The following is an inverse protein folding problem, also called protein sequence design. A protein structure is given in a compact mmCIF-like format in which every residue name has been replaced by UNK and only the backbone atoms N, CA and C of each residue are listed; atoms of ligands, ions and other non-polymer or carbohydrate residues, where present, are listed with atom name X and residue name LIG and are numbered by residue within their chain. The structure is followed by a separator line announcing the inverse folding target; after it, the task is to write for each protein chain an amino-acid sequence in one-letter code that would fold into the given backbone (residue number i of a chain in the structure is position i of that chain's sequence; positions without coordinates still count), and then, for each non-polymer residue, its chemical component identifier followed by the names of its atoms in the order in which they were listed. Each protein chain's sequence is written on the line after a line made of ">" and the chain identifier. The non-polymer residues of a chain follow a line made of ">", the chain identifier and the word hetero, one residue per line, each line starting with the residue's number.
data_IF_204162628332
#
_entry.id   IF_204162628332
#
_cell.length_a   1.000
_cell.length_b   1.000
_cell.length_c   1.000
_cell.angle_alpha   90.00
_cell.angle_beta   90.00
_cell.angle_gamma   90.00
#
_symmetry.space_group_name_H-M   'P 1'
#
loop_
_entity.id
_entity.type
_entity.pdbx_description
1 polymer ?
#
# COMPACT_ATOMS: atom_id res chain seq x y z
N UNK A 1 -32.27 26.11 -0.99
CA UNK A 1 -31.73 24.95 -0.67
C UNK A 1 -32.71 24.73 -2.57
N UNK A 2 -31.32 24.62 -3.07
CA UNK A 2 -32.17 23.67 -4.74
C UNK A 2 -31.67 22.50 -4.60
N UNK A 3 -32.45 21.33 -5.03
CA UNK A 3 -32.28 19.98 -5.05
C UNK A 3 -31.94 20.43 -6.73
N UNK A 4 -30.53 19.83 -6.82
CA UNK A 4 -30.10 19.28 -8.38
C UNK A 4 -30.09 17.76 -8.34
N UNK A 5 -31.37 17.34 -9.44
CA UNK A 5 -31.00 15.78 -9.50
C UNK A 5 -30.53 15.92 -11.15
N UNK A 6 -29.16 14.92 -10.92
CA UNK A 6 -28.56 15.10 -12.59
C UNK A 6 -28.57 13.76 -12.86
N UNK A 7 -27.97 12.69 -14.14
CA UNK A 7 -28.34 11.27 -14.66
C UNK A 7 -27.20 10.93 -15.27
N UNK A 8 -26.87 9.57 -15.46
CA UNK A 8 -25.54 8.59 -15.57
C UNK A 8 -24.92 9.40 -17.17
N UNK A 9 -23.55 9.30 -16.89
CA UNK A 9 -22.79 8.59 -17.74
C UNK A 9 -21.01 8.36 -17.43
N UNK A 10 -20.67 7.21 -17.84
CA UNK A 10 -19.06 6.73 -17.46
C UNK A 10 -17.90 6.94 -17.82
N UNK A 11 -16.59 7.41 -16.94
CA UNK A 11 -15.19 7.27 -17.36
C UNK A 11 -14.20 7.83 -16.44
N UNK A 12 -12.66 7.19 -16.41
CA UNK A 12 -11.90 7.09 -15.32
C UNK A 12 -11.34 8.47 -14.49
N UNK A 13 -11.67 9.41 -13.54
CA UNK A 13 -11.27 9.88 -12.72
C UNK A 13 -12.05 10.06 -11.60
N UNK A 14 -12.39 9.53 -10.64
CA UNK A 14 -13.11 9.61 -9.28
C UNK A 14 -12.32 9.40 -7.92
N UNK A 15 -11.95 10.57 -7.09
CA UNK A 15 -12.21 10.93 -6.11
C UNK A 15 -13.76 10.25 -5.55
N UNK A 16 -13.86 8.52 -5.52
CA UNK A 16 -15.64 8.13 -4.88
C UNK A 16 -15.56 8.09 -3.56
N UNK A 17 -15.40 8.99 -3.03
CA UNK A 17 -15.78 8.79 -1.44
C UNK A 17 -17.24 7.70 -1.43
N UNK A 18 -16.82 6.41 -1.51
CA UNK A 18 -17.80 5.51 -1.36
C UNK A 18 -18.61 5.40 0.09
N UNK A 19 -19.47 6.25 0.60
CA UNK A 19 -20.33 6.25 1.34
C UNK A 19 -21.26 6.84 1.95
N UNK A 20 -22.19 7.52 0.71
CA UNK A 20 -23.27 7.79 0.61
C UNK A 20 -23.71 7.13 -0.90
N UNK A 21 -25.46 6.22 -0.48
CA UNK A 21 -25.98 5.63 -1.36
C UNK A 21 -26.58 6.73 -2.47
N UNK A 22 -25.60 7.49 -3.39
CA UNK A 22 -25.31 8.26 -4.51
C UNK A 22 -25.07 7.22 -5.63
N UNK A 23 -25.34 7.48 -6.78
CA UNK A 23 -24.27 6.88 -7.95
C UNK A 23 -23.18 7.62 -7.82
N UNK A 24 -21.71 7.40 -7.99
CA UNK A 24 -20.68 7.52 -8.38
C UNK A 24 -20.54 8.72 -8.98
N UNK A 25 -20.61 10.24 -8.53
CA UNK A 25 -20.24 11.66 -8.75
C UNK A 25 -18.73 11.32 -8.29
N UNK A 26 -17.47 11.22 -9.74
CA UNK A 26 -16.29 11.77 -8.99
C UNK A 26 -16.27 13.22 -8.88
N UNK A 27 -15.20 13.80 -8.12
CA UNK A 27 -15.25 15.38 -7.54
C UNK A 27 -14.82 15.93 -8.74
N UNK A 28 -14.77 14.95 -10.61
CA UNK A 28 -14.06 15.86 -11.59
C UNK A 28 -14.57 15.64 -12.69
N UNK A 29 -14.90 16.82 -13.45
CA UNK A 29 -15.44 16.76 -14.52
C UNK A 29 -15.55 16.11 -15.51
N UNK A 30 -16.41 16.00 -16.36
CA UNK A 30 -16.69 14.84 -18.04
C UNK A 30 -15.52 15.37 -19.32
N UNK A 31 -14.31 16.12 -18.66
CA UNK A 31 -13.26 15.82 -19.49
C UNK A 31 -13.12 14.25 -19.75
N UNK A 32 -12.56 13.92 -21.16
CA UNK A 32 -11.84 12.51 -21.56
C UNK A 32 -10.47 12.77 -21.35
N UNK A 33 -9.56 14.03 -20.36
CA UNK A 33 -8.61 13.84 -19.70
C UNK A 33 -8.24 14.20 -18.58
N UNK A 34 -9.09 14.23 -18.03
CA UNK A 34 -9.22 14.44 -16.28
C UNK A 34 -9.36 16.64 -15.92
N UNK A 35 -10.07 17.40 -15.50
CA UNK A 35 -9.78 18.65 -14.94
C UNK A 35 -8.29 18.25 -13.88
N UNK A 36 -6.92 19.11 -13.89
CA UNK A 36 -6.36 19.04 -13.39
C UNK A 36 -6.68 18.63 -11.63
N UNK A 37 -5.92 18.49 -10.83
CA UNK A 37 -6.69 17.97 -9.26
C UNK A 37 -5.58 18.70 -8.59
N UNK A 38 -5.21 19.79 -8.32
CA UNK A 38 -3.82 20.43 -7.62
C UNK A 38 -3.51 20.28 -6.14
N UNK A 39 -4.67 19.99 -5.20
CA UNK A 39 -4.49 19.67 -4.03
C UNK A 39 -6.14 19.02 -3.54
N UNK A 40 -6.05 18.06 -2.68
CA UNK A 40 -7.09 17.61 -2.06
C UNK A 40 -6.55 17.05 -1.13
N UNK A 41 -6.93 17.71 -0.21
CA UNK A 41 -7.10 17.05 1.72
C UNK A 41 -8.54 17.18 2.57
N UNK A 42 -8.01 15.54 2.97
CA UNK A 42 -9.23 15.10 3.89
C UNK A 42 -7.99 15.11 5.23
N UNK A 43 -9.17 15.66 6.79
CA UNK A 43 -8.37 15.80 7.57
C UNK A 43 -9.29 14.93 8.47
N UNK A 44 -10.43 14.87 7.88
CA UNK A 44 -11.17 13.51 9.14
C UNK A 44 -11.89 12.53 8.01
N UNK A 45 -11.93 11.30 7.74
CA UNK A 45 -13.27 10.71 7.38
C UNK A 45 -12.62 9.18 7.83
N UNK A 46 -13.85 7.82 8.14
CA UNK A 46 -13.50 7.15 8.36
C UNK A 46 -15.10 6.17 7.40
N UNK A 47 -14.95 5.35 6.62
CA UNK A 47 -15.79 5.13 6.19
C UNK A 47 -15.28 3.19 6.04
N UNK A 48 -16.64 2.81 6.09
CA UNK A 48 -16.81 1.09 6.14
C UNK A 48 -17.59 0.69 5.49
N UNK A 49 -17.37 -0.45 4.49
CA UNK A 49 -18.16 -1.03 3.26
C UNK A 49 -18.27 -2.58 3.84
N UNK A 50 -18.41 -2.63 5.23
CA UNK A 50 -19.24 -3.96 5.87
C UNK A 50 -20.34 -3.97 5.61
N UNK A 51 -21.13 -4.86 5.48
CA UNK A 51 -22.76 -5.56 5.88
C UNK A 51 -22.91 -4.99 7.63
N UNK A 52 -23.62 -5.01 8.09
CA UNK A 52 -23.64 -4.89 10.06
C UNK A 52 -23.73 -6.11 9.91
N UNK A 53 -24.12 -7.34 9.34
CA UNK A 53 -24.06 -8.50 9.71
C UNK A 53 -22.89 -9.42 9.18
N UNK A 54 -22.65 -8.94 8.56
CA UNK A 54 -20.55 -9.47 8.22
C UNK A 54 -19.57 -8.23 7.66
N UNK A 55 -19.12 -7.82 8.59
CA UNK A 55 -18.19 -6.61 9.16
C UNK A 55 -17.22 -7.37 7.79
N UNK A 56 -16.54 -8.31 8.23
CA UNK A 56 -15.01 -8.88 6.47
C UNK A 56 -16.15 -8.86 5.40
N UNK A 57 -17.35 -8.62 4.87
CA UNK A 57 -17.97 -8.78 3.89
C UNK A 57 -17.66 -7.77 2.82
N UNK A 58 -16.96 -6.77 2.83
CA UNK A 58 -16.85 -5.58 2.04
C UNK A 58 -16.75 -5.84 0.55
N UNK A 59 -17.52 -4.98 -0.13
CA UNK A 59 -17.26 -5.60 -1.64
C UNK A 59 -15.87 -5.21 -2.26
N UNK A 60 -15.08 -6.56 -2.35
CA UNK A 60 -13.84 -6.36 -3.48
C UNK A 60 -13.80 -5.23 -4.62
N UNK A 61 -14.37 -5.03 -4.80
CA UNK A 61 -14.35 -3.97 -6.55
C UNK A 61 -13.93 -2.94 -5.83
N UNK A 62 -14.22 -2.26 -4.39
CA UNK A 62 -13.94 -0.90 -3.93
C UNK A 62 -13.22 -0.59 -3.94
N UNK A 63 -12.52 0.46 -4.31
CA UNK A 63 -11.38 1.04 -4.07
C UNK A 63 -11.71 2.58 -3.23
N UNK A 64 -11.10 2.56 -2.00
CA UNK A 64 -11.92 3.88 -1.38
C UNK A 64 -11.20 5.43 -1.81
N UNK A 65 -9.55 5.08 -2.24
CA UNK A 65 -9.03 6.28 -2.83
C UNK A 65 -8.15 5.65 -4.19
N UNK A 66 -8.52 5.93 -5.21
CA UNK A 66 -8.11 6.00 -6.62
C UNK A 66 -7.91 7.09 -6.95
N UNK A 67 -6.26 7.82 -7.02
CA UNK A 67 -5.10 8.59 -7.51
C UNK A 67 -5.00 8.46 -9.03
N UNK A 68 -5.91 8.65 -10.01
CA UNK A 68 -5.23 9.03 -11.49
C UNK A 68 -4.40 9.98 -11.75
N UNK A 69 -3.91 9.62 -12.96
CA UNK A 69 -3.27 11.00 -13.87
C UNK A 69 -3.97 12.36 -13.63
N UNK A 70 -3.26 13.48 -13.50
CA UNK A 70 -3.98 14.84 -13.45
C UNK A 70 -3.88 14.99 -11.63
N UNK A 71 -3.53 14.44 -10.85
CA UNK A 71 -3.48 14.60 -9.41
C UNK A 71 -1.94 15.09 -9.03
N UNK A 72 -2.20 16.24 -8.96
CA UNK A 72 -0.85 16.70 -7.95
C UNK A 72 -0.46 16.08 -6.45
N UNK A 73 -1.68 16.78 -5.88
CA UNK A 73 -1.59 16.38 -4.45
C UNK A 73 -2.66 15.80 -3.68
N UNK A 74 -2.60 14.76 -2.99
CA UNK A 74 -3.47 13.95 -1.99
C UNK A 74 -2.54 14.16 -0.64
N UNK A 75 -3.65 14.77 0.16
CA UNK A 75 -3.08 14.41 1.65
C UNK A 75 -3.93 14.06 2.93
N UNK A 76 -3.38 12.92 3.13
CA UNK A 76 -4.92 12.00 4.29
C UNK A 76 -4.25 12.08 5.70
N UNK A 77 -4.96 12.86 6.90
CA UNK A 77 -4.78 13.03 7.82
C UNK A 77 -5.77 12.38 8.69
N UNK A 78 -5.59 11.29 9.34
CA UNK A 78 -6.74 11.15 10.35
C UNK A 78 -8.23 10.54 9.61
N UNK A 79 -7.33 9.90 8.78
CA UNK A 79 -8.43 8.82 7.55
C UNK A 79 -8.17 7.28 7.80
N UNK A 80 -9.48 6.81 7.82
CA UNK A 80 -10.01 5.92 8.21
C UNK A 80 -10.70 4.58 7.06
N UNK A 81 -10.24 3.94 6.57
CA UNK A 81 -10.31 3.27 5.12
C UNK A 81 -10.98 1.52 5.77
N UNK A 82 -12.55 1.12 5.96
CA UNK A 82 -12.54 -0.03 6.69
C UNK A 82 -13.34 -1.30 5.66
N UNK A 83 -12.77 -2.05 5.56
CA UNK A 83 -12.86 -3.32 4.55
C UNK A 83 -12.92 -2.95 3.36
N UNK A 84 -13.63 -3.76 2.02
CA UNK A 84 -13.44 -3.22 0.83
C UNK A 84 -12.18 -3.58 -0.13
N UNK A 85 -12.00 -3.67 -1.15
CA UNK A 85 -10.84 -4.30 -2.33
C UNK A 85 -9.62 -3.36 -2.09
N UNK A 86 -9.24 -2.19 -2.00
CA UNK A 86 -8.40 -1.42 -2.04
C UNK A 86 -8.66 -0.30 -0.89
N UNK A 87 -7.40 -0.24 -0.40
CA UNK A 87 -7.62 1.51 0.76
C UNK A 87 -7.45 2.63 -0.67
N UNK A 88 -5.62 2.40 -0.72
CA UNK A 88 -5.36 3.88 -1.68
C UNK A 88 -4.68 2.56 -2.74
N UNK A 89 -5.18 3.45 -3.80
CA UNK A 89 -4.58 3.38 -5.09
C UNK A 89 -3.49 4.39 -6.38
N UNK A 90 -2.62 4.11 -6.29
CA UNK A 90 -2.16 5.07 -6.73
C UNK A 90 -1.58 4.42 -8.08
N UNK A 91 -2.54 4.98 -9.76
CA UNK A 91 -2.45 4.34 -10.75
C UNK A 91 -2.56 5.54 -12.03
N UNK A 92 -2.15 5.59 -13.09
CA UNK A 92 -2.04 6.22 -14.35
C UNK A 92 -1.82 5.99 -15.22
N UNK A 93 -2.96 6.09 -16.29
CA UNK A 93 -2.53 5.13 -18.16
C UNK A 93 -0.92 6.52 -18.66
N UNK A 94 -1.20 7.51 -17.78
CA UNK A 94 -0.22 8.66 -18.16
C UNK A 94 1.25 8.21 -17.66
N UNK A 95 2.06 8.30 -19.29
CA UNK A 95 3.54 8.14 -19.06
C UNK A 95 4.23 9.46 -19.33
N UNK A 96 3.64 10.82 -19.15
CA UNK A 96 4.04 12.03 -18.98
C UNK A 96 4.43 12.00 -17.42
N UNK A 97 5.59 12.72 -17.03
CA UNK A 97 5.95 13.00 -15.95
C UNK A 97 5.54 13.79 -15.17
N UNK A 98 4.91 13.70 -13.90
CA UNK A 98 3.79 14.44 -12.86
C UNK A 98 4.66 15.78 -13.19
N UNK A 99 3.38 16.52 -13.06
CA UNK A 99 3.30 18.14 -13.10
C UNK A 99 3.30 18.62 -14.64
N UNK A 100 3.00 17.82 -15.70
CA UNK A 100 2.86 17.37 -17.01
C UNK A 100 1.45 17.29 -17.22
N UNK A 101 0.67 17.61 -18.14
CA UNK A 101 -0.57 17.15 -18.54
C UNK A 101 -0.90 16.15 -19.25
N UNK A 102 -1.27 14.93 -18.79
CA UNK A 102 -2.14 14.76 -17.94
C UNK A 102 -1.26 14.32 -16.85
N UNK A 103 -0.04 13.91 -16.89
CA UNK A 103 1.30 13.68 -16.22
C UNK A 103 0.85 12.47 -15.26
N UNK A 104 1.73 12.14 -14.49
CA UNK A 104 1.48 10.80 -13.09
C UNK A 104 1.11 11.44 -12.04
N UNK A 105 0.62 10.95 -10.95
CA UNK A 105 -0.06 11.46 -10.02
C UNK A 105 1.30 11.66 -8.90
N UNK A 106 1.49 12.95 -8.56
CA UNK A 106 2.67 13.45 -7.89
C UNK A 106 2.71 13.50 -6.76
N UNK A 107 2.06 13.41 -5.58
CA UNK A 107 2.25 13.59 -3.98
C UNK A 107 0.78 12.93 -3.39
N UNK A 108 1.38 11.59 -2.83
CA UNK A 108 0.66 11.56 -1.53
C UNK A 108 1.44 11.49 -0.05
N UNK A 109 0.53 12.24 0.61
CA UNK A 109 0.95 12.42 2.21
C UNK A 109 -0.08 11.84 2.76
N UNK A 110 0.09 10.84 3.94
CA UNK A 110 -0.51 9.91 4.32
C UNK A 110 -0.32 10.07 5.93
N UNK A 111 -0.64 10.42 6.93
CA UNK A 111 -0.51 10.71 8.53
C UNK A 111 -1.69 10.24 9.09
N UNK A 112 -1.43 9.48 10.33
CA UNK A 112 -2.53 8.93 10.87
C UNK A 112 -3.35 8.26 9.76
N UNK A 113 -3.42 7.70 8.53
CA UNK A 113 -4.20 6.32 7.93
C UNK A 113 -4.39 5.43 8.72
N UNK A 114 -5.40 4.76 8.83
CA UNK A 114 -6.13 3.76 8.68
C UNK A 114 -6.37 3.01 7.85
N UNK A 115 -6.21 1.74 7.70
CA UNK A 115 -6.61 0.84 6.45
C UNK A 115 -6.59 -0.67 6.97
N UNK A 116 -8.11 -1.03 7.17
CA UNK A 116 -8.45 -2.46 8.05
C UNK A 116 -9.17 -3.49 7.28
N UNK A 117 -8.68 -4.35 7.22
CA UNK A 117 -9.39 -5.88 6.47
C UNK A 117 -9.47 -5.40 5.20
N UNK A 118 -8.75 -4.76 4.01
CA UNK A 118 -9.27 -4.48 2.61
C UNK A 118 -9.17 -6.28 2.24
N UNK A 119 -9.54 -7.10 1.12
CA UNK A 119 -9.61 -7.92 0.17
C UNK A 119 -8.56 -8.25 -0.87
N UNK A 120 -8.32 -7.07 -1.08
CA UNK A 120 -6.97 -6.52 -1.59
C UNK A 120 -5.70 -6.47 -1.52
N UNK A 121 -4.84 -5.51 -1.73
CA UNK A 121 -3.89 -4.77 -1.39
C UNK A 121 -4.56 -3.64 -0.63
N UNK A 122 -3.49 -3.47 0.47
CA UNK A 122 -4.25 -2.05 1.54
C UNK A 122 -4.22 -0.54 0.85
N UNK A 123 -2.72 -0.92 0.38
CA UNK A 123 -1.93 0.37 -0.11
C UNK A 123 -1.34 -0.10 -1.56
N UNK A 124 -1.67 0.39 -2.83
CA UNK A 124 -1.53 -0.09 -3.79
C UNK A 124 -0.71 1.20 -4.99
N UNK A 125 0.42 1.45 -5.21
CA UNK A 125 1.37 2.11 -5.78
C UNK A 125 2.15 1.63 -7.07
N UNK A 126 1.14 1.72 -8.64
CA UNK A 126 1.73 1.10 -9.24
C UNK A 126 2.92 1.75 -10.63
N UNK A 127 1.93 2.95 -10.63
CA UNK A 127 2.46 4.55 -11.26
C UNK A 127 1.89 5.37 -10.32
N UNK A 128 3.21 6.53 -10.23
CA UNK A 128 3.20 7.48 -9.23
C UNK A 128 4.19 7.99 -8.74
N UNK A 129 4.58 9.14 -8.42
CA UNK A 129 5.61 9.53 -7.88
C UNK A 129 5.13 10.15 -6.14
N UNK A 130 6.52 10.17 -5.44
CA UNK A 130 6.49 10.39 -4.18
C UNK A 130 5.47 9.99 -3.17
N UNK A 131 5.35 9.25 -2.64
CA UNK A 131 4.79 8.80 -1.45
C UNK A 131 5.58 8.83 0.09
N UNK A 132 4.87 9.50 0.87
CA UNK A 132 5.11 9.78 2.40
C UNK A 132 3.95 9.42 2.72
N UNK A 133 4.43 8.07 3.85
CA UNK A 133 3.11 7.17 5.04
C UNK A 133 3.82 7.42 6.17
N UNK A 134 2.74 7.79 6.96
CA UNK A 134 3.51 7.80 8.36
C UNK A 134 2.44 7.89 9.22
N UNK A 135 2.96 6.84 10.91
CA UNK A 135 1.90 7.14 11.81
C UNK A 135 0.63 6.08 11.22
N UNK A 136 0.77 5.84 10.51
CA UNK A 136 -0.76 4.68 9.63
C UNK A 136 -0.68 2.73 10.85
N UNK A 137 -1.85 2.52 10.40
CA UNK A 137 -2.28 1.40 10.54
C UNK A 137 -2.30 0.67 9.46
N UNK A 138 -2.04 -0.15 9.34
CA UNK A 138 -2.47 -1.12 8.10
C UNK A 138 -2.69 -2.52 8.14
N UNK A 139 -3.95 -3.42 7.89
CA UNK A 139 -3.92 -4.52 8.82
C UNK A 139 -4.74 -5.25 7.98
N UNK A 140 -4.74 -6.47 7.74
CA UNK A 140 -5.55 -7.39 6.94
C UNK A 140 -5.89 -7.82 5.87
N UNK A 141 -4.62 -7.40 4.98
CA UNK A 141 -5.10 -7.06 3.43
C UNK A 141 -4.46 -8.96 3.20
N UNK A 142 -5.99 -9.17 2.34
CA UNK A 142 -6.49 -10.50 1.97
C UNK A 142 -6.08 -10.96 3.06
N UNK A 143 -6.50 -10.77 4.24
CA UNK A 143 -6.77 -11.61 5.39
C UNK A 143 -8.25 -12.27 5.52
N UNK A 144 -9.01 -11.62 4.96
CA UNK A 144 -10.33 -11.77 5.15
C UNK A 144 -10.99 -13.64 4.47
N UNK A 145 -11.43 -14.44 5.05
CA UNK A 145 -11.88 -15.52 5.35
C UNK A 145 -12.93 -15.62 3.66
N UNK A 146 -12.84 -14.92 2.68
CA UNK A 146 -13.51 -14.62 1.62
C UNK A 146 -12.80 -15.43 0.69
N UNK A 147 -12.80 -16.91 0.54
CA UNK A 147 -13.07 -17.42 -0.14
C UNK A 147 -14.29 -17.83 -1.36
N UNK A 148 -14.18 -16.88 -2.15
CA UNK A 148 -14.48 -16.75 -3.50
C UNK A 148 -13.53 -17.27 -4.18
N UNK A 149 -13.15 -18.52 -3.76
CA UNK A 149 -11.88 -19.42 -4.29
C UNK A 149 -11.99 -19.61 -5.92
N UNK A 150 -13.34 -19.08 -6.60
CA UNK A 150 -13.56 -19.12 -7.83
C UNK A 150 -12.88 -17.98 -9.32
N UNK A 151 -12.19 -16.91 -8.77
CA UNK A 151 -11.67 -16.69 -9.89
C UNK A 151 -10.26 -16.74 -9.65
N UNK A 152 -9.30 -17.30 -10.78
CA UNK A 152 -7.87 -17.51 -10.67
C UNK A 152 -7.10 -16.33 -10.94
N UNK A 153 -7.97 -15.28 -10.14
CA UNK A 153 -6.91 -13.84 -9.81
C UNK A 153 -5.71 -13.51 -8.48
N UNK A 154 -4.93 -12.91 -8.71
CA UNK A 154 -3.93 -12.44 -7.97
C UNK A 154 -4.71 -12.03 -6.45
N UNK A 155 -5.94 -12.29 -5.97
CA UNK A 155 -6.63 -11.88 -4.78
C UNK A 155 -5.95 -11.75 -3.27
N UNK A 156 -4.55 -12.15 -3.24
CA UNK A 156 -3.97 -12.14 -2.02
C UNK A 156 -3.18 -11.03 -1.83
N UNK A 157 -4.04 -10.08 -0.84
CA UNK A 157 -3.50 -8.78 -0.47
C UNK A 157 -1.56 -8.61 0.14
N UNK A 158 -1.27 -7.65 -0.28
CA UNK A 158 0.03 -6.98 0.48
C UNK A 158 -0.38 -6.02 1.50
N UNK A 159 0.10 -5.60 1.98
CA UNK A 159 0.02 -4.32 3.25
C UNK A 159 0.11 -3.15 2.37
N UNK A 160 1.27 -2.65 1.62
CA UNK A 160 1.76 -2.01 0.97
C UNK A 160 2.51 -2.50 -0.38
N UNK A 161 1.98 -2.93 -1.41
CA UNK A 161 2.42 -3.50 -3.07
C UNK A 161 3.03 -1.65 -3.50
N UNK A 162 4.29 -1.67 -3.76
CA UNK A 162 5.07 -1.00 -4.86
C UNK A 162 5.40 -1.32 -6.11
N UNK A 163 4.74 -1.35 -6.70
CA UNK A 163 4.77 -1.87 -8.21
C UNK A 163 5.89 -1.33 -9.21
N UNK A 164 6.04 -1.81 -10.38
CA UNK A 164 7.95 -1.94 -11.04
C UNK A 164 7.43 -0.35 -11.63
N UNK A 165 6.49 -0.21 -11.55
CA UNK A 165 6.15 1.12 -12.76
C UNK A 165 6.31 2.28 -11.87
N UNK A 166 6.26 2.34 -10.41
CA UNK A 166 6.03 3.39 -9.79
C UNK A 166 7.75 4.13 -9.46
N UNK A 167 8.15 4.98 -9.77
CA UNK A 167 9.55 5.61 -10.46
C UNK A 167 9.44 6.52 -9.79
N UNK A 168 10.03 6.94 -8.03
CA UNK A 168 10.26 8.30 -7.15
C UNK A 168 10.20 7.84 -5.99
N UNK A 169 10.42 8.57 -5.16
CA UNK A 169 10.54 8.27 -3.56
C UNK A 169 9.39 8.05 -3.12
N UNK A 170 9.57 6.85 -1.87
CA UNK A 170 8.77 6.22 -0.87
C UNK A 170 9.22 6.22 0.52
N UNK A 171 8.39 7.38 1.01
CA UNK A 171 9.04 6.72 2.48
C UNK A 171 7.83 6.24 3.86
N UNK A 172 7.89 5.18 4.48
CA UNK A 172 7.23 4.68 5.30
C UNK A 172 8.04 4.72 6.55
N UNK A 173 7.54 5.27 7.78
CA UNK A 173 7.95 5.30 8.88
C UNK A 173 6.69 5.55 9.84
N UNK A 174 7.38 5.20 11.08
CA UNK A 174 6.66 4.77 12.04
C UNK A 174 4.92 4.06 12.12
N UNK A 175 5.34 3.46 11.03
CA UNK A 175 3.75 2.35 10.75
C UNK A 175 3.73 1.04 11.61
N UNK A 176 2.12 0.51 11.53
CA UNK A 176 1.93 -0.70 11.99
C UNK A 176 1.38 -1.58 10.93
N UNK A 177 2.46 -2.59 10.39
CA UNK A 177 1.90 -3.90 9.25
C UNK A 177 1.46 -4.85 9.71
N UNK A 178 0.20 -5.19 9.90
CA UNK A 178 -0.32 -6.94 10.47
C UNK A 178 -0.77 -7.46 9.63
N UNK A 179 -1.04 -9.31 9.67
CA UNK A 179 -2.64 -9.79 9.42
C UNK A 179 -2.35 -9.93 8.08
N UNK A 180 -1.46 -9.56 7.28
CA UNK A 180 -1.70 -9.65 5.73
C UNK A 180 -1.40 -10.80 5.02
N UNK A 181 -2.16 -11.39 3.88
CA UNK A 181 -2.32 -12.65 3.10
C UNK A 181 -1.31 -13.03 2.90
N UNK A 182 -0.11 -12.03 2.62
CA UNK A 182 1.38 -12.06 1.76
C UNK A 182 2.26 -11.07 2.78
N UNK A 183 3.00 -10.25 2.03
CA UNK A 183 3.72 -9.46 2.69
C UNK A 183 3.25 -8.43 3.35
N UNK A 184 4.11 -7.56 4.27
CA UNK A 184 3.26 -6.07 4.92
C UNK A 184 3.78 -4.90 3.95
N UNK A 185 5.12 -4.97 3.22
CA UNK A 185 5.30 -4.26 2.28
C UNK A 185 5.98 -4.77 1.15
N UNK A 186 6.09 -4.67 0.10
CA UNK A 186 6.51 -5.52 -0.93
C UNK A 186 6.96 -4.22 -1.92
N UNK A 187 8.42 -4.36 -2.49
CA UNK A 187 8.80 -3.09 -3.08
C UNK A 187 9.48 -3.43 -4.23
N UNK A 188 8.56 -3.26 -5.13
CA UNK A 188 8.95 -4.11 -7.06
C UNK A 188 9.32 -2.62 -7.56
N UNK A 189 9.19 -1.89 -7.40
CA UNK A 189 9.87 -0.33 -7.82
C UNK A 189 10.39 0.97 -6.84
N UNK A 190 10.05 1.63 -7.58
CA UNK A 190 10.96 3.12 -6.74
C UNK A 190 12.43 3.47 -6.78
N UNK A 191 12.93 4.85 -6.42
CA UNK A 191 14.10 4.84 -6.17
C UNK A 191 13.77 5.59 -4.73
N UNK A 192 15.28 5.38 -3.97
CA UNK A 192 15.32 6.12 -2.98
C UNK A 192 14.42 5.99 -1.75
N UNK A 193 13.92 4.42 -1.93
CA UNK A 193 12.84 4.33 -0.92
C UNK A 193 13.80 4.25 0.64
N UNK A 194 12.58 4.82 1.70
CA UNK A 194 13.12 4.28 3.35
C UNK A 194 11.88 4.06 3.98
N UNK A 195 12.13 2.41 4.45
CA UNK A 195 11.32 2.18 5.53
C UNK A 195 11.93 2.12 6.57
N UNK A 196 11.54 2.53 7.54
CA UNK A 196 12.13 2.88 8.90
C UNK A 196 11.18 2.98 9.98
N UNK A 197 11.81 2.57 11.05
CA UNK A 197 11.06 2.48 12.38
C UNK A 197 9.04 2.10 12.64
N UNK A 198 9.37 0.81 11.84
CA UNK A 198 7.62 0.09 11.50
C UNK A 198 7.63 -0.80 12.84
N UNK A 199 6.79 -1.44 12.54
CA UNK A 199 6.33 -2.60 13.49
C UNK A 199 5.46 -2.96 12.52
N UNK A 200 6.16 -4.60 12.15
CA UNK A 200 5.54 -5.62 11.26
C UNK A 200 5.47 -6.95 12.35
N UNK A 201 4.04 -7.59 11.90
CA UNK A 201 4.08 -8.95 12.17
C UNK A 201 3.07 -9.57 12.01
N UNK A 202 2.66 -11.19 12.40
CA UNK A 202 1.60 -12.02 11.75
C UNK A 202 1.55 -12.06 10.00
N UNK A 203 2.31 -11.75 9.54
CA UNK A 203 1.98 -11.89 8.16
C UNK A 203 1.87 -12.89 7.47
N UNK A 204 2.21 -13.44 5.81
CA UNK A 204 1.87 -14.09 5.44
C UNK A 204 0.92 -15.30 5.84
N UNK A 205 -0.25 -14.61 6.29
CA UNK A 205 -1.29 -16.11 6.75
C UNK A 205 -1.91 -16.75 5.71
N UNK A 206 -1.72 -16.32 4.43
CA UNK A 206 -2.92 -17.49 3.58
C UNK A 206 -1.79 -18.49 3.29
N UNK A 207 -0.92 -18.57 3.41
CA UNK A 207 0.32 -19.87 3.54
C UNK A 207 1.56 -19.50 4.46
N UNK A 208 1.23 -19.78 5.30
CA UNK A 208 2.30 -19.46 6.87
C UNK A 208 4.12 -20.04 6.29
N UNK A 209 4.65 -19.23 6.37
CA UNK A 209 6.02 -19.19 6.55
C UNK A 209 6.77 -19.02 4.57
N UNK A 210 5.25 -18.30 3.91
CA UNK A 210 5.83 -18.31 2.29
C UNK A 210 6.24 -16.98 1.98
N UNK A 211 5.80 -15.86 2.83
CA UNK A 211 5.69 -14.30 2.55
C UNK A 211 6.79 -13.49 3.52
N UNK A 212 7.50 -13.21 3.33
CA UNK A 212 8.40 -12.24 4.29
C UNK A 212 7.57 -10.77 4.90
N UNK A 213 8.33 -10.20 5.68
CA UNK A 213 7.76 -9.23 6.16
C UNK A 213 8.01 -7.88 5.48
N UNK A 214 8.99 -7.45 5.15
CA UNK A 214 9.47 -6.82 3.76
C UNK A 214 10.33 -7.57 3.16
N UNK A 215 9.85 -7.12 2.01
CA UNK A 215 10.16 -7.94 0.77
C UNK A 215 10.89 -7.08 -0.68
N UNK A 216 11.55 -7.26 -0.95
CA UNK A 216 12.29 -5.96 -2.03
C UNK A 216 12.58 -7.18 -3.24
N UNK A 217 12.31 -7.10 -4.51
CA UNK A 217 11.76 -7.61 -5.59
C UNK A 217 13.19 -7.16 -6.32
N UNK A 218 13.35 -7.99 -7.59
CA UNK A 218 14.41 -8.22 -8.44
C UNK A 218 14.34 -6.41 -9.42
N UNK A 219 15.89 -5.76 -9.11
CA UNK A 219 15.66 -4.33 -9.95
C UNK A 219 15.50 -3.34 -8.84
N UNK A 220 15.20 -3.52 -8.09
CA UNK A 220 15.24 -2.30 -6.82
C UNK A 220 16.29 -1.97 -6.47
N UNK A 221 17.10 -0.92 -6.41
CA UNK A 221 18.13 -0.23 -6.07
C UNK A 221 17.88 1.23 -5.05
N UNK A 222 18.93 1.68 -4.14
CA UNK A 222 18.86 2.82 -3.35
C UNK A 222 17.87 2.72 -2.56
N UNK A 223 18.01 2.07 -1.92
CA UNK A 223 16.72 2.12 -0.31
C UNK A 223 17.28 1.66 1.06
N UNK A 224 16.81 2.39 1.85
CA UNK A 224 17.10 2.04 3.30
C UNK A 224 15.69 1.17 3.88
N UNK A 225 16.52 0.44 5.35
CA UNK A 225 15.95 -0.42 5.59
C UNK A 225 15.99 -0.51 7.01
N UNK A 226 15.27 0.46 7.69
CA UNK A 226 16.27 0.54 9.12
C UNK A 226 15.27 0.90 10.46
N UNK A 227 15.69 0.34 11.80
CA UNK A 227 15.14 0.48 13.02
C UNK A 227 14.07 -0.21 13.15
N UNK A 228 13.42 -1.12 12.07
CA UNK A 228 12.21 -1.67 11.97
C UNK A 228 12.32 -3.33 13.03
N UNK A 229 11.13 -3.24 13.75
CA UNK A 229 10.88 -4.59 14.13
C UNK A 229 9.88 -5.63 13.40
N UNK A 230 10.41 -6.70 13.15
CA UNK A 230 9.80 -7.64 12.20
C UNK A 230 9.56 -9.38 12.81
N UNK A 231 8.92 -9.53 12.94
CA UNK A 231 8.64 -10.86 13.57
C UNK A 231 7.05 -11.04 14.57
N UNK A 232 7.67 -12.05 15.64
CA UNK A 232 6.49 -11.96 16.65
C UNK A 232 6.52 -10.92 17.59
N UNK A 233 5.10 -10.56 17.78
CA UNK A 233 4.85 -9.44 18.51
C UNK A 233 3.97 -10.04 19.85
N UNK A 234 3.28 -11.06 19.54
CA UNK A 234 2.48 -11.79 20.89
C UNK A 234 3.12 -13.07 21.18
N UNK A 235 2.76 -14.11 22.24
CA UNK A 235 3.19 -15.44 22.58
C UNK A 235 2.74 -16.85 21.43
N UNK A 236 2.47 -15.71 20.47
CA UNK A 236 2.46 -16.86 18.99
C UNK A 236 3.59 -16.75 18.14
N UNK A 237 3.76 -18.10 17.64
CA UNK A 237 4.79 -18.15 16.58
C UNK A 237 4.50 -16.96 15.22
N UNK A 238 5.26 -16.29 14.49
CA UNK A 238 5.22 -15.52 13.53
C UNK A 238 4.80 -17.15 12.05
N UNK A 239 3.83 -16.42 11.28
CA UNK A 239 3.81 -16.69 10.19
C UNK A 239 4.44 -16.57 9.40
N UNK A 240 5.46 -15.16 9.54
CA UNK A 240 6.25 -14.48 8.44
C UNK A 240 7.18 -15.33 7.66
N UNK A 241 7.86 -15.55 6.48
CA UNK A 241 9.13 -16.28 6.05
C UNK A 241 10.55 -15.67 7.00
N UNK A 242 10.76 -14.67 6.25
CA UNK A 242 11.82 -13.85 6.71
C UNK A 242 11.47 -12.25 7.46
N UNK A 243 12.14 -12.06 8.31
CA UNK A 243 11.80 -10.61 8.26
C UNK A 243 11.71 -9.41 7.31
N UNK A 244 12.95 -9.38 6.99
CA UNK A 244 13.81 -8.81 5.25
C UNK A 244 13.92 -10.05 4.82
N UNK A 245 13.20 -9.57 3.30
CA UNK A 245 14.08 -10.74 1.90
C UNK A 245 14.38 -9.61 1.03
N UNK A 246 15.47 -9.62 1.07
CA UNK A 246 15.95 -9.14 -0.67
C UNK A 246 16.02 -10.52 -1.49
N UNK A 247 15.84 -10.22 -2.57
CA UNK A 247 15.71 -11.15 -3.53
C UNK A 247 16.56 -10.99 -4.66
N UNK A 248 17.41 -12.12 -5.39
CA UNK A 248 18.04 -11.88 -6.11
C UNK A 248 18.11 -10.80 -7.18
N UNK A 249 18.83 -10.45 -7.96
CA UNK A 249 18.71 -9.05 -9.02
C UNK A 249 18.23 -7.96 -8.32
N UNK A 250 18.19 -7.80 -7.16
CA UNK A 250 18.31 -6.40 -6.33
C UNK A 250 19.27 -6.12 -6.37
N UNK A 251 19.66 -4.60 -6.68
CA UNK A 251 20.31 -3.95 -7.61
C UNK A 251 21.51 -3.59 -5.95
N UNK A 252 21.93 -2.27 -6.90
CA UNK A 252 23.37 -1.45 -5.88
C UNK A 252 22.54 -0.64 -4.69
N UNK A 253 23.87 0.12 -3.67
CA UNK A 253 23.13 1.03 -3.13
C UNK A 253 22.30 0.82 -1.66
N UNK A 254 22.18 0.05 -1.32
CA UNK A 254 21.08 0.11 -0.30
C UNK A 254 22.00 -0.29 1.33
N UNK A 255 21.10 0.19 2.35
CA UNK A 255 21.50 0.24 3.68
C UNK A 255 20.28 -1.49 4.22
N UNK A 256 21.24 -1.96 4.72
CA UNK A 256 19.67 -2.78 6.12
C UNK A 256 20.51 -2.47 7.20
N UNK A 257 20.35 -1.63 8.60
CA UNK A 257 20.44 -1.39 9.60
C UNK A 257 19.59 -1.10 11.01
N UNK A 258 20.21 -1.88 11.98
CA UNK A 258 19.28 -1.30 13.38
C UNK A 258 17.87 -2.22 13.11
N UNK A 259 17.63 -3.27 12.48
CA UNK A 259 16.37 -3.80 12.60
C UNK A 259 15.90 -5.00 13.51
N UNK A 260 15.21 -5.26 14.10
CA UNK A 260 14.95 -6.41 15.01
C UNK A 260 14.15 -7.12 14.34
N UNK A 261 14.44 -8.34 14.21
CA UNK A 261 14.12 -9.34 13.02
C UNK A 261 13.49 -10.72 13.54
N UNK A 262 13.24 -10.78 14.88
CA UNK A 262 13.34 -12.13 15.38
C UNK A 262 11.73 -12.59 15.63
N UNK A 263 11.85 -14.47 15.41
CA UNK A 263 10.72 -15.01 15.26
C UNK A 263 9.80 -15.19 14.27
N UNK A 264 10.74 -15.24 12.88
CA UNK A 264 10.50 -15.47 11.93
C UNK A 264 10.46 -17.27 11.50
N UNK A 265 9.78 -17.17 10.68
CA UNK A 265 9.92 -18.91 10.30
C UNK A 265 10.96 -19.21 9.82
N UNK A 266 12.08 -18.85 9.01
CA UNK A 266 12.94 -19.05 8.25
C UNK A 266 14.16 -18.49 8.99
N UNK A 267 13.99 -16.81 9.61
CA UNK A 267 14.93 -16.07 9.92
C UNK A 267 14.72 -14.68 10.18
N UNK A 268 15.72 -14.24 10.75
CA UNK A 268 15.60 -12.46 10.65
C UNK A 268 15.68 -11.48 9.19
N UNK A 269 16.98 -12.08 8.56
CA UNK A 269 17.19 -11.41 7.54
C UNK A 269 17.87 -12.29 6.29
N UNK A 270 17.49 -12.26 5.33
CA UNK A 270 18.27 -12.89 4.24
C UNK A 270 17.70 -11.91 2.59
N UNK A 271 19.90 -11.94 2.85
CA UNK A 271 20.19 -10.93 1.10
C UNK A 271 20.51 -12.27 0.87
N UNK A 272 20.12 -11.73 -0.62
CA UNK A 272 20.61 -12.21 -1.93
C UNK A 272 20.76 -11.37 -2.81
N UNK A 273 21.23 -9.87 -2.51
CA UNK A 273 20.87 -8.70 -3.21
C UNK A 273 22.27 -8.63 -4.21
N UNK A 274 22.13 -8.47 -5.00
CA UNK A 274 23.55 -8.87 -5.90
C UNK A 274 24.85 -7.50 -5.94
N UNK A 275 24.45 -6.38 -5.93
CA UNK A 275 24.36 -4.69 -5.43
C UNK A 275 25.90 -5.14 -4.88
N UNK A 276 27.19 -4.54 -5.14
CA UNK A 276 28.42 -4.50 -4.52
C UNK A 276 28.54 -3.35 -3.62
N UNK A 277 28.18 -2.41 -3.76
CA UNK A 277 27.99 -1.28 -2.76
C UNK A 277 26.46 -1.42 -1.41
N UNK A 278 26.55 -2.29 -0.61
CA UNK A 278 25.54 -2.52 -0.06
C UNK A 278 26.16 -2.66 1.59
N UNK A 279 25.21 -2.12 2.70
CA UNK A 279 25.59 -2.46 4.17
C UNK A 279 24.56 -2.99 5.09
N UNK A 280 24.78 -3.94 5.89
CA UNK A 280 23.75 -5.11 5.97
C UNK A 280 24.31 -5.16 7.57
N UNK A 281 23.82 -4.64 8.56
CA UNK A 281 24.86 -4.20 9.36
C UNK A 281 23.66 -3.92 10.83
N UNK A 282 24.39 -4.68 12.22
CA UNK A 282 23.81 -3.92 13.29
C UNK A 282 22.33 -4.45 13.68
N UNK A 283 21.65 -5.31 12.85
CA UNK A 283 20.54 -6.54 12.67
C UNK A 283 20.34 -7.23 13.95
N UNK A 284 19.35 -7.23 14.47
CA UNK A 284 19.39 -8.82 16.25
C UNK A 284 18.35 -9.81 14.86
N UNK A 285 18.92 -10.26 14.98
CA UNK A 285 18.22 -11.88 14.01
C UNK A 285 17.87 -12.97 14.35
#
# INVERSE_FOLDING_TARGET
>A
MADMQLTNAFGPCAICVAGILLPPVGLFSTDTHGTRVDIVQITRLTANNGPPSKPDAGNASVIWLDIGGGCNTIRLDNVGFINGGTGVRMESGATEPAGLYPGRPLFLFANDLEIDFPSGHALELLRGEEVQLSNAYVQGAGSTNYVDRRANDSSLGVGLHVGPKFSSELMVTNCRFFGHALSAIELAGGAHATIGNNIISENSIATPGKASGILVRPGVSDFIIQGNHVGTLTTTTSTTRYGIEIQPGASDRYVVTANTLTGNVKGGLRDYGEGKAKSVVGNVL
#
